data_IF_179262572184
#
_entry.id   IF_179262572184
#
_cell.length_a   1.000
_cell.length_b   1.000
_cell.length_c   1.000
_cell.angle_alpha   90.00
_cell.angle_beta   90.00
_cell.angle_gamma   90.00
#
_symmetry.space_group_name_H-M   'P 1'
#
loop_
_entity.id
_entity.type
_entity.pdbx_description
1 polymer ?
#
# COMPACT_ATOMS: atom_id res chain seq x y z
N UNK A 1 -26.89 59.95 19.86
CA UNK A 1 -26.70 58.30 19.42
C UNK A 1 -27.28 58.20 19.10
N UNK A 2 -26.66 57.68 17.10
CA UNK A 2 -27.50 57.21 16.18
C UNK A 2 -27.34 55.93 15.86
N UNK A 3 -28.32 55.15 16.61
CA UNK A 3 -28.55 53.89 16.41
C UNK A 3 -28.48 53.41 14.76
N UNK A 4 -27.64 52.74 14.92
CA UNK A 4 -27.64 52.09 13.18
C UNK A 4 -28.43 50.77 13.20
N UNK A 5 -29.20 51.08 12.59
CA UNK A 5 -31.05 50.04 12.00
C UNK A 5 -29.86 49.47 11.01
N UNK A 6 -29.49 47.86 11.60
CA UNK A 6 -28.92 47.00 10.71
C UNK A 6 -30.01 47.15 9.68
N UNK A 7 -30.02 47.10 7.85
CA UNK A 7 -30.87 47.12 6.77
C UNK A 7 -31.32 45.56 7.01
N UNK A 8 -32.61 44.91 6.95
CA UNK A 8 -32.97 43.96 7.82
C UNK A 8 -32.35 42.52 6.59
N UNK A 9 -31.90 42.96 5.33
CA UNK A 9 -31.39 42.56 4.34
C UNK A 9 -30.18 41.92 4.64
N UNK A 10 -29.33 42.37 5.29
CA UNK A 10 -28.13 42.38 5.85
C UNK A 10 -27.80 41.44 6.77
N UNK A 11 -28.98 41.36 7.84
CA UNK A 11 -29.07 40.45 8.55
C UNK A 11 -29.33 38.83 8.04
N UNK A 12 -30.21 38.51 7.20
CA UNK A 12 -30.84 37.47 6.39
C UNK A 12 -29.65 36.90 5.64
N UNK A 13 -28.82 37.84 5.13
CA UNK A 13 -27.66 37.53 4.45
C UNK A 13 -26.31 36.71 5.04
N UNK A 14 -26.14 37.24 6.16
CA UNK A 14 -25.16 37.12 7.43
C UNK A 14 -25.45 35.35 7.55
N UNK A 15 -27.02 34.87 8.38
CA UNK A 15 -27.61 33.81 8.32
C UNK A 15 -27.03 33.12 7.37
N UNK A 16 -27.37 33.08 5.81
CA UNK A 16 -27.16 32.37 5.20
C UNK A 16 -25.70 32.33 5.02
N UNK A 17 -24.97 33.20 4.99
CA UNK A 17 -23.72 32.79 5.03
C UNK A 17 -23.06 31.64 5.99
N UNK A 18 -23.69 32.42 7.16
CA UNK A 18 -23.31 31.38 8.37
C UNK A 18 -23.67 29.41 8.09
N UNK A 19 -24.77 29.28 7.79
CA UNK A 19 -25.33 28.33 7.34
C UNK A 19 -24.57 27.38 6.17
N UNK A 20 -24.35 28.70 5.38
CA UNK A 20 -23.12 27.89 3.85
C UNK A 20 -22.30 27.41 4.70
N UNK A 21 -21.13 28.03 5.39
CA UNK A 21 -20.05 27.95 5.95
C UNK A 21 -20.20 27.06 7.10
N UNK A 22 -20.98 26.88 7.90
CA UNK A 22 -21.21 25.63 8.39
C UNK A 22 -21.37 24.31 7.88
N UNK A 23 -22.56 24.48 6.77
CA UNK A 23 -22.42 23.17 5.89
C UNK A 23 -21.56 22.89 5.08
N UNK A 24 -20.56 23.84 4.48
CA UNK A 24 -19.22 23.33 4.06
C UNK A 24 -17.77 22.68 5.07
N UNK A 25 -17.86 23.60 6.17
CA UNK A 25 -16.91 22.30 7.05
C UNK A 25 -17.53 21.35 7.57
N UNK A 26 -19.21 20.87 7.57
CA UNK A 26 -19.43 19.77 7.51
C UNK A 26 -19.52 18.85 6.10
N UNK A 27 -19.61 19.34 5.06
CA UNK A 27 -19.49 18.44 3.95
C UNK A 27 -17.83 18.09 3.94
N UNK A 28 -17.39 18.81 4.50
CA UNK A 28 -15.07 18.80 3.89
C UNK A 28 -15.18 17.03 5.31
N UNK A 29 -15.32 18.05 6.15
CA UNK A 29 -15.01 16.62 7.39
C UNK A 29 -15.67 15.15 6.71
N UNK A 30 -16.61 15.91 6.33
CA UNK A 30 -17.32 13.91 5.87
C UNK A 30 -16.97 13.67 4.67
N UNK A 31 -16.01 14.28 3.71
CA UNK A 31 -15.07 13.78 2.60
C UNK A 31 -13.71 13.60 3.14
N UNK A 32 -13.10 14.25 3.59
CA UNK A 32 -11.92 14.21 4.15
C UNK A 32 -11.41 13.53 5.76
N UNK A 33 -12.73 13.25 5.88
CA UNK A 33 -12.45 12.76 7.33
C UNK A 33 -11.97 11.19 7.60
N UNK A 34 -10.85 10.95 8.42
CA UNK A 34 -10.68 9.28 8.60
C UNK A 34 -11.56 9.00 9.31
N UNK A 35 -11.12 7.45 8.70
CA UNK A 35 -12.25 6.87 8.94
C UNK A 35 -11.59 5.59 9.63
N UNK A 36 -11.89 4.74 11.04
CA UNK A 36 -11.06 3.85 11.58
C UNK A 36 -11.69 2.42 11.85
N UNK A 37 -11.42 1.55 11.26
CA UNK A 37 -12.27 0.36 11.65
C UNK A 37 -11.47 -1.10 11.45
N UNK A 38 -11.81 -2.39 12.12
CA UNK A 38 -11.04 -3.41 12.37
C UNK A 38 -11.65 -4.61 11.34
N UNK A 39 -10.85 -5.25 10.71
CA UNK A 39 -11.48 -6.48 9.56
C UNK A 39 -10.61 -7.22 10.12
N UNK A 40 -10.73 -8.81 10.51
CA UNK A 40 -10.48 -9.93 10.77
C UNK A 40 -10.48 -10.91 9.42
N UNK A 41 -9.68 -11.17 8.64
CA UNK A 41 -9.56 -12.33 7.86
C UNK A 41 -8.96 -13.66 8.32
N UNK A 42 -9.96 -14.93 8.11
CA UNK A 42 -9.04 -15.55 8.29
C UNK A 42 -8.23 -16.26 7.12
N UNK A 43 -7.16 -16.90 7.65
CA UNK A 43 -5.96 -17.32 7.21
C UNK A 43 -6.47 -18.85 6.28
N UNK A 44 -5.31 -18.47 5.15
CA UNK A 44 -5.25 -20.34 4.64
C UNK A 44 -4.65 -20.87 5.36
N UNK A 45 -3.13 -20.62 6.01
CA UNK A 45 -2.60 -21.19 7.08
C UNK A 45 -3.31 -21.62 8.73
N UNK A 46 -4.28 -20.69 8.39
CA UNK A 46 -4.76 -21.17 9.82
C UNK A 46 -5.00 -19.78 10.95
N UNK A 47 -5.64 -19.60 11.69
CA UNK A 47 -5.20 -18.50 12.56
C UNK A 47 -6.23 -17.08 11.62
N UNK A 48 -5.57 -16.10 12.25
CA UNK A 48 -6.70 -15.22 11.86
C UNK A 48 -5.51 -13.83 11.72
N UNK A 49 -6.04 -12.99 10.40
CA UNK A 49 -4.90 -11.92 10.22
C UNK A 49 -6.53 -10.69 10.96
N UNK A 50 -5.48 -9.91 12.05
CA UNK A 50 -6.72 -8.82 12.27
C UNK A 50 -6.02 -7.80 11.86
N UNK A 51 -6.51 -7.01 10.83
CA UNK A 51 -6.90 -5.69 10.36
C UNK A 51 -6.92 -4.21 11.09
N UNK A 52 -6.06 -3.63 11.53
CA UNK A 52 -6.85 -2.46 12.28
C UNK A 52 -6.31 -1.38 10.98
N UNK A 53 -7.35 -0.78 10.20
CA UNK A 53 -7.42 -0.06 9.11
C UNK A 53 -7.88 1.69 9.42
N UNK A 54 -6.96 2.34 9.26
CA UNK A 54 -7.30 4.08 9.44
C UNK A 54 -7.20 4.42 7.40
N UNK A 55 -8.66 5.06 7.58
CA UNK A 55 -8.92 5.26 5.67
C UNK A 55 -8.18 6.48 6.25
N UNK A 56 -7.53 7.59 5.16
CA UNK A 56 -8.13 9.13 5.00
C UNK A 56 -7.81 9.16 3.46
N UNK A 57 -7.99 10.50 3.61
CA UNK A 57 -8.42 11.14 2.15
C UNK A 57 -7.97 12.39 2.41
N UNK A 58 -7.47 13.27 0.95
CA UNK A 58 -6.38 14.62 0.97
C UNK A 58 -7.43 14.77 -0.34
N UNK A 59 -6.70 16.03 -0.94
CA UNK A 59 -7.12 16.57 -2.20
C UNK A 59 -6.25 15.85 -3.59
N UNK A 60 -5.40 15.03 -2.94
CA UNK A 60 -3.91 14.23 -4.03
C UNK A 60 -4.37 12.73 -4.25
N UNK A 61 -5.00 12.22 -3.05
CA UNK A 61 -5.28 11.05 -3.41
C UNK A 61 -6.07 10.29 -1.78
N UNK A 62 -6.38 9.02 -1.83
CA UNK A 62 -6.76 8.12 -0.82
C UNK A 62 -5.87 7.31 -0.40
N UNK A 63 -5.60 6.79 1.20
CA UNK A 63 -4.92 6.19 1.93
C UNK A 63 -5.49 4.63 2.70
N UNK A 64 -5.09 3.60 2.36
CA UNK A 64 -5.69 2.85 3.31
C UNK A 64 -4.20 2.42 4.53
N UNK A 65 -3.96 3.22 5.85
CA UNK A 65 -3.07 2.70 6.86
C UNK A 65 -3.27 1.19 7.39
N UNK A 66 -2.82 0.20 7.53
CA UNK A 66 -3.41 -0.84 8.09
C UNK A 66 -2.17 -1.28 8.81
N UNK A 67 -2.35 -1.77 9.98
CA UNK A 67 -1.63 -2.52 11.17
C UNK A 67 -2.25 -3.48 11.00
N UNK A 68 -1.35 -4.43 11.12
CA UNK A 68 -1.85 -6.26 10.64
C UNK A 68 -1.41 -6.94 12.19
N UNK A 69 -2.23 -7.49 12.55
CA UNK A 69 -1.52 -8.59 13.71
C UNK A 69 -2.34 -9.95 13.39
N UNK A 70 -1.37 -10.79 13.82
CA UNK A 70 -1.76 -12.22 13.50
C UNK A 70 -1.75 -13.06 14.47
N UNK A 71 -3.24 -13.69 14.67
CA UNK A 71 -3.71 -14.53 15.66
C UNK A 71 -3.74 -16.32 15.40
N UNK A 72 -2.59 -16.48 16.14
CA UNK A 72 -2.23 -18.29 15.00
C UNK A 72 -3.58 -19.08 15.95
N UNK A 73 -3.27 -20.68 15.33
CA UNK A 73 -4.55 -21.57 15.71
C UNK A 73 -4.24 -21.85 17.07
N UNK A 74 -3.48 -21.17 18.04
CA UNK A 74 -3.07 -21.19 19.58
C UNK A 74 -3.66 -20.11 20.66
N UNK A 75 -3.94 -19.08 19.44
CA UNK A 75 -4.34 -17.65 20.17
C UNK A 75 -3.74 -17.07 20.56
N UNK A 76 -2.10 -17.18 20.22
CA UNK A 76 -1.38 -16.34 20.59
C UNK A 76 -1.01 -15.24 19.19
N UNK A 77 -0.78 -14.23 19.92
CA UNK A 77 -1.11 -12.62 19.03
C UNK A 77 0.44 -12.15 18.31
N UNK A 78 0.62 -12.15 17.10
CA UNK A 78 1.84 -11.61 16.98
C UNK A 78 1.91 -9.54 15.93
N UNK A 79 2.42 -9.15 17.02
CA UNK A 79 2.29 -7.91 15.69
C UNK A 79 3.25 -8.26 14.44
N UNK A 80 2.87 -8.05 12.90
CA UNK A 80 2.99 -8.40 11.92
C UNK A 80 3.78 -7.54 11.10
N UNK A 81 3.03 -6.00 11.90
CA UNK A 81 3.49 -4.55 11.36
C UNK A 81 2.34 -4.02 10.24
N UNK A 82 3.05 -3.20 9.27
CA UNK A 82 1.86 -1.92 8.78
C UNK A 82 2.41 -2.11 7.23
N UNK A 83 1.31 -2.24 6.84
CA UNK A 83 0.87 -1.18 5.17
C UNK A 83 0.10 -0.49 4.48
N UNK A 84 0.43 0.38 3.45
CA UNK A 84 0.07 1.25 3.11
C UNK A 84 -0.55 1.32 1.73
N UNK A 85 -1.83 1.17 1.44
CA UNK A 85 -2.21 1.39 -0.20
C UNK A 85 -2.34 2.81 -0.72
N UNK A 86 -2.43 3.27 -1.76
CA UNK A 86 -2.10 4.62 -1.72
C UNK A 86 -2.84 4.46 -3.12
N UNK A 87 -4.23 5.30 -3.42
CA UNK A 87 -5.04 5.57 -4.89
C UNK A 87 -5.12 4.07 -4.83
N UNK A 88 -5.20 3.05 -4.45
CA UNK A 88 -5.52 1.39 -4.66
C UNK A 88 -6.44 1.08 -3.42
N UNK A 89 -7.64 0.89 -3.60
CA UNK A 89 -8.58 0.04 -2.75
C UNK A 89 -8.26 -0.91 -1.67
N UNK A 90 -7.99 -1.02 -0.73
CA UNK A 90 -7.55 -2.28 -0.04
C UNK A 90 -8.57 -3.42 -0.19
N UNK A 91 -8.47 -4.57 -1.08
CA UNK A 91 -9.51 -4.97 -1.13
C UNK A 91 -9.75 -6.69 -0.01
N UNK A 92 -9.47 -5.96 1.30
CA UNK A 92 -9.92 -7.00 2.55
C UNK A 92 -9.22 -8.20 2.75
N UNK A 93 -8.37 -8.61 1.85
CA UNK A 93 -8.38 -10.12 1.25
C UNK A 93 -7.01 -10.72 1.81
N UNK A 94 -6.31 -9.84 2.41
CA UNK A 94 -4.49 -10.38 2.30
C UNK A 94 -4.74 -11.62 3.20
N UNK A 95 -3.56 -12.75 2.52
CA UNK A 95 -3.19 -13.73 2.90
C UNK A 95 -1.72 -13.76 3.14
N UNK A 96 -1.20 -14.76 4.36
CA UNK A 96 -0.42 -15.06 4.97
C UNK A 96 0.27 -16.83 4.34
N UNK A 97 1.55 -16.48 3.81
CA UNK A 97 2.28 -17.43 3.24
C UNK A 97 3.33 -18.13 4.28
N UNK A 98 3.45 -19.50 4.34
CA UNK A 98 4.43 -20.07 4.95
C UNK A 98 5.78 -20.52 3.85
N UNK A 99 6.28 -20.66 4.59
CA UNK A 99 7.67 -21.15 4.24
C UNK A 99 8.90 -21.50 5.20
N UNK A 100 9.03 -22.98 5.66
CA UNK A 100 9.88 -23.32 6.52
C UNK A 100 9.15 -22.84 7.52
N UNK A 101 9.86 -21.62 7.95
CA UNK A 101 9.89 -21.36 9.43
C UNK A 101 9.55 -19.63 9.30
N UNK A 102 9.43 -19.27 8.12
CA UNK A 102 8.97 -17.89 7.80
C UNK A 102 7.65 -18.15 7.83
N UNK A 103 6.56 -17.33 8.44
CA UNK A 103 5.38 -16.62 7.96
C UNK A 103 5.18 -15.31 6.96
N UNK A 104 5.01 -15.17 6.09
CA UNK A 104 5.17 -14.12 5.07
C UNK A 104 3.77 -13.36 4.66
N UNK A 105 3.95 -11.83 4.56
CA UNK A 105 2.89 -11.08 4.50
C UNK A 105 3.48 -9.88 3.42
N UNK A 106 2.80 -10.34 2.00
CA UNK A 106 2.97 -9.54 1.00
C UNK A 106 1.35 -7.80 1.13
N UNK A 107 2.19 -6.91 1.28
CA UNK A 107 1.40 -5.72 1.54
C UNK A 107 1.83 -4.57 0.19
N UNK A 108 1.24 -3.11 0.26
CA UNK A 108 1.55 -2.20 -0.65
C UNK A 108 2.02 -1.26 -0.04
N UNK A 109 3.43 -0.59 -0.19
CA UNK A 109 3.51 0.39 0.26
C UNK A 109 4.24 1.54 -0.58
N UNK A 110 4.01 2.77 -0.19
CA UNK A 110 4.31 4.21 -0.73
C UNK A 110 4.84 3.73 -2.14
N UNK A 111 4.43 5.07 -3.27
CA UNK A 111 4.72 5.34 -4.84
C UNK A 111 4.72 3.80 -5.64
N UNK A 112 3.90 3.03 -5.30
CA UNK A 112 3.39 2.18 -6.09
C UNK A 112 4.32 0.94 -5.99
N UNK A 113 4.99 0.87 -4.76
CA UNK A 113 5.99 -0.18 -4.23
C UNK A 113 4.87 -1.06 -3.57
N UNK A 114 5.46 -2.13 -3.19
CA UNK A 114 5.44 -3.46 -2.49
C UNK A 114 6.39 -3.88 -1.11
N UNK A 115 5.52 -4.19 -0.33
CA UNK A 115 6.71 -4.42 0.85
C UNK A 115 6.05 -6.23 1.09
N UNK A 116 7.52 -7.02 1.31
CA UNK A 116 7.25 -8.19 1.97
C UNK A 116 7.37 -8.13 3.23
N UNK A 117 6.98 -8.90 4.29
CA UNK A 117 6.99 -8.92 5.63
C UNK A 117 7.33 -10.37 6.04
N UNK A 118 8.31 -10.46 6.47
CA UNK A 118 8.95 -11.97 6.66
C UNK A 118 9.08 -11.95 8.40
N UNK A 119 8.45 -12.99 8.83
CA UNK A 119 8.57 -13.02 10.16
C UNK A 119 8.65 -14.67 10.80
N UNK A 120 9.02 -15.22 11.94
CA UNK A 120 9.44 -16.12 12.28
C UNK A 120 8.91 -16.25 13.45
N UNK A 121 7.84 -16.32 13.93
CA UNK A 121 6.82 -16.37 15.19
C UNK A 121 7.61 -17.33 16.35
N UNK A 122 8.76 -17.94 15.86
CA UNK A 122 9.13 -19.21 16.95
C UNK A 122 10.38 -18.62 18.02
N UNK A 123 11.06 -17.44 17.04
CA UNK A 123 11.89 -16.58 17.24
C UNK A 123 11.80 -15.41 17.59
N UNK A 124 10.73 -14.99 17.27
CA UNK A 124 10.30 -13.93 17.35
C UNK A 124 10.96 -12.92 16.51
N UNK A 125 11.09 -13.12 15.12
CA UNK A 125 12.40 -12.19 14.31
C UNK A 125 11.54 -11.87 12.89
N UNK A 126 11.83 -10.89 12.74
CA UNK A 126 11.09 -9.64 11.91
C UNK A 126 12.29 -9.63 10.73
N UNK A 127 12.02 -9.78 9.35
CA UNK A 127 12.23 -9.09 8.22
C UNK A 127 11.47 -8.25 7.36
N UNK A 128 12.10 -7.65 6.75
CA UNK A 128 11.60 -6.58 5.56
C UNK A 128 12.11 -6.59 4.13
N UNK A 129 11.39 -6.27 3.31
CA UNK A 129 11.92 -5.90 1.64
C UNK A 129 10.92 -5.21 1.07
N UNK A 130 11.54 -3.73 0.64
CA UNK A 130 10.75 -3.06 -0.30
C UNK A 130 11.12 -3.05 -1.47
N UNK A 131 10.10 -4.15 -2.18
CA UNK A 131 9.89 -3.79 -4.03
C UNK A 131 9.65 -2.65 -4.42
N UNK A 132 10.56 -1.88 -4.60
CA UNK A 132 10.62 -0.28 -5.23
C UNK A 132 10.86 -0.13 -6.91
N UNK A 133 10.48 0.89 -7.70
CA UNK A 133 10.80 0.46 -8.86
C UNK A 133 12.53 0.76 -8.64
N UNK A 134 12.75 1.54 -7.90
CA UNK A 134 14.35 2.05 -7.85
C UNK A 134 15.29 1.33 -7.76
N UNK A 135 15.21 0.26 -7.06
CA UNK A 135 15.67 -0.98 -6.80
C UNK A 135 15.70 -1.57 -7.13
N UNK A 136 14.58 -2.28 -8.22
CA UNK A 136 14.60 -2.66 -9.01
C UNK A 136 15.38 -2.30 -10.48
N UNK A 137 15.44 -1.19 -11.04
CA UNK A 137 16.29 -0.77 -12.24
C UNK A 137 18.08 -0.91 -11.51
N UNK A 138 18.30 -0.36 -9.97
CA UNK A 138 20.04 -0.78 -9.71
C UNK A 138 20.08 -2.04 -9.51
N UNK A 139 19.32 -2.84 -9.51
CA UNK A 139 19.37 -4.51 -9.13
C UNK A 139 20.67 -5.05 -10.31
N UNK A 140 21.86 -6.05 -10.42
CA UNK A 140 23.02 -6.31 -11.04
C UNK A 140 21.85 -7.23 -12.01
N UNK A 141 20.91 -8.15 -11.85
CA UNK A 141 19.96 -8.56 -12.93
C UNK A 141 18.89 -7.85 -13.98
N UNK A 142 19.06 -6.51 -13.40
CA UNK A 142 18.06 -5.34 -14.58
C UNK A 142 19.21 -5.00 -14.98
N UNK A 143 20.34 -4.64 -15.08
CA UNK A 143 21.28 -3.73 -15.66
C UNK A 143 21.81 -5.28 -16.63
N UNK A 144 22.22 -6.09 -16.22
CA UNK A 144 22.61 -7.33 -17.13
C UNK A 144 21.66 -7.56 -18.72
N UNK A 145 20.52 -7.34 -18.35
CA UNK A 145 19.70 -7.08 -18.97
C UNK A 145 19.48 -6.21 -20.01
N UNK A 146 20.28 -5.31 -19.71
CA UNK A 146 20.11 -4.13 -20.79
C UNK A 146 18.42 -3.28 -21.37
N UNK A 147 17.78 -3.42 -20.05
CA UNK A 147 16.38 -3.53 -20.49
C UNK A 147 16.56 -1.64 -20.37
N UNK A 148 15.49 -0.65 -21.44
CA UNK A 148 15.56 0.41 -21.62
C UNK A 148 14.68 0.78 -20.74
N UNK A 149 14.60 1.85 -20.02
CA UNK A 149 13.75 2.78 -18.78
C UNK A 149 14.35 4.12 -18.12
N UNK A 150 12.92 4.62 -17.79
CA UNK A 150 13.10 5.77 -17.60
C UNK A 150 12.96 5.81 -16.01
N UNK A 151 14.29 5.79 -15.08
CA UNK A 151 14.14 5.64 -13.76
C UNK A 151 13.69 6.99 -13.29
N UNK A 152 12.67 6.42 -12.51
CA UNK A 152 12.04 7.60 -11.40
C UNK A 152 10.65 8.21 -12.01
N UNK A 153 10.44 7.72 -13.32
CA UNK A 153 9.01 8.53 -14.43
C UNK A 153 7.78 8.24 -14.28
N UNK A 154 6.98 8.48 -13.72
CA UNK A 154 5.69 8.33 -13.62
C UNK A 154 5.06 8.01 -15.21
N UNK A 155 4.18 6.11 -14.90
CA UNK A 155 3.98 5.33 -14.73
C UNK A 155 5.24 4.46 -13.71
N UNK A 156 5.43 3.90 -12.62
CA UNK A 156 6.63 3.10 -12.19
C UNK A 156 5.72 2.72 -10.94
N UNK A 157 5.22 1.03 -11.48
CA UNK A 157 4.28 0.76 -10.30
C UNK A 157 5.20 -1.01 -10.54
N UNK A 158 4.82 -1.42 -8.78
CA UNK A 158 4.98 -2.79 -8.86
C UNK A 158 3.82 -3.41 -8.21
N UNK A 159 3.50 -4.57 -8.61
CA UNK A 159 2.58 -5.28 -8.45
C UNK A 159 2.65 -6.71 -7.50
N UNK A 160 2.21 -7.21 -6.87
CA UNK A 160 2.07 -8.51 -6.76
C UNK A 160 1.62 -9.43 -7.16
N UNK A 161 1.89 -10.24 -8.08
CA UNK A 161 1.53 -11.20 -9.18
C UNK A 161 0.88 -12.09 -8.58
N UNK A 162 1.76 -13.01 -8.10
CA UNK A 162 1.39 -14.51 -7.40
C UNK A 162 2.88 -14.83 -6.50
N UNK A 163 2.74 -15.67 -5.13
CA UNK A 163 3.25 -15.56 -4.26
C UNK A 163 2.91 -17.54 -4.07
N UNK A 164 4.31 -18.50 -4.19
CA UNK A 164 4.35 -19.92 -4.47
C UNK A 164 5.25 -20.34 -3.88
N UNK A 165 5.24 -21.25 -2.65
CA UNK A 165 6.23 -21.74 -1.91
C UNK A 165 7.42 -20.55 -1.76
N UNK A 166 8.43 -20.64 -1.70
CA UNK A 166 9.33 -19.35 -1.21
C UNK A 166 9.82 -18.30 -3.01
N UNK A 167 8.96 -18.27 -3.69
CA UNK A 167 8.57 -18.14 -5.10
C UNK A 167 7.62 -16.72 -4.56
N UNK A 168 8.42 -15.76 -5.24
CA UNK A 168 7.22 -14.15 -5.14
C UNK A 168 7.64 -13.76 -6.42
N UNK A 169 6.25 -13.81 -7.02
CA UNK A 169 6.42 -12.64 -8.49
C UNK A 169 6.17 -11.50 -7.90
N UNK A 170 6.42 -10.52 -8.95
CA UNK A 170 5.73 -9.18 -8.81
C UNK A 170 6.12 -8.67 -10.21
N UNK A 171 4.79 -8.04 -11.02
CA UNK A 171 4.77 -6.93 -11.98
C UNK A 171 5.18 -5.80 -11.96
N UNK A 172 6.44 -5.67 -12.57
CA UNK A 172 7.02 -4.11 -13.02
C UNK A 172 6.54 -3.51 -14.04
N UNK A 173 5.88 -2.27 -13.87
CA UNK A 173 5.57 -1.22 -15.06
C UNK A 173 6.22 -0.04 -15.25
N UNK A 174 6.49 0.11 -15.80
CA UNK A 174 8.09 1.69 -15.81
C UNK A 174 7.59 2.43 -17.30
N UNK A 175 8.51 3.44 -17.52
CA UNK A 175 8.49 4.39 -18.85
C UNK A 175 9.45 4.02 -19.76
N UNK A 176 9.56 3.37 -20.70
CA UNK A 176 10.68 3.14 -21.71
C UNK A 176 10.73 4.44 -22.18
N UNK A 177 10.64 5.77 -22.48
CA UNK A 177 11.14 6.60 -22.75
C UNK A 177 10.71 8.12 -22.48
N UNK A 178 10.82 9.08 -22.33
CA UNK A 178 10.21 10.24 -21.41
C UNK A 178 9.28 11.46 -22.60
N UNK A 179 9.25 10.95 -23.84
CA UNK A 179 8.50 11.59 -24.82
C UNK A 179 7.21 11.18 -25.08
N UNK A 180 6.97 9.78 -24.87
CA UNK A 180 5.63 9.44 -25.11
C UNK A 180 5.61 8.76 -23.71
N UNK A 181 4.53 9.14 -23.02
CA UNK A 181 4.16 8.59 -21.55
C UNK A 181 3.01 6.99 -21.65
N UNK A 182 2.70 6.93 -23.08
CA UNK A 182 2.05 5.80 -23.18
C UNK A 182 3.00 4.71 -23.64
N UNK A 183 4.60 4.64 -24.02
CA UNK A 183 5.21 3.83 -24.47
C UNK A 183 5.71 2.96 -22.79
N UNK A 184 4.99 1.98 -22.67
CA UNK A 184 5.20 1.35 -21.42
C UNK A 184 6.14 -0.19 -21.68
N UNK A 185 7.02 -0.06 -20.66
CA UNK A 185 7.37 -1.69 -20.72
C UNK A 185 6.87 -2.33 -19.21
N UNK A 186 6.35 -3.39 -19.52
CA UNK A 186 6.18 -4.10 -18.16
C UNK A 186 7.32 -6.15 -18.55
N UNK A 187 7.41 -6.04 -17.09
CA UNK A 187 8.56 -7.03 -16.72
C UNK A 187 7.69 -7.50 -15.61
N UNK A 188 7.80 -9.35 -15.62
CA UNK A 188 7.41 -10.01 -14.68
C UNK A 188 9.04 -10.55 -13.58
N UNK A 189 8.85 -10.25 -13.04
CA UNK A 189 10.52 -10.26 -11.79
C UNK A 189 10.05 -11.35 -10.55
N UNK A 190 10.72 -12.56 -10.63
CA UNK A 190 10.79 -13.14 -9.91
C UNK A 190 11.80 -12.86 -8.25
N UNK A 191 11.32 -12.99 -7.30
CA UNK A 191 12.32 -12.78 -6.08
C UNK A 191 12.25 -14.58 -5.41
N UNK A 192 12.96 -14.83 -4.64
CA UNK A 192 13.56 -15.96 -3.92
C UNK A 192 13.50 -15.81 -2.30
N UNK A 193 12.52 -16.26 -1.66
CA UNK A 193 12.89 -16.43 -0.20
C UNK A 193 14.04 -16.68 -0.03
N UNK A 194 15.17 -15.98 0.90
CA UNK A 194 16.07 -16.74 1.49
C UNK A 194 15.95 -17.34 2.98
N UNK A 195 15.87 -18.52 3.31
CA UNK A 195 15.42 -19.75 4.45
C UNK A 195 16.23 -18.86 5.64
N UNK A 196 17.39 -18.56 5.49
CA UNK A 196 18.74 -17.88 6.29
C UNK A 196 17.65 -16.78 7.79
N UNK A 197 17.61 -15.54 6.72
CA UNK A 197 17.19 -14.16 7.24
C UNK A 197 15.80 -13.99 6.52
N UNK A 198 15.12 -14.43 5.32
CA UNK A 198 13.97 -14.25 5.38
C UNK A 198 13.56 -13.44 4.65
N UNK A 199 14.23 -12.65 3.87
CA UNK A 199 15.09 -11.46 2.89
C UNK A 199 14.96 -12.15 1.47
N UNK A 200 13.79 -11.44 0.44
CA UNK A 200 13.73 -12.13 -0.89
C UNK A 200 15.04 -11.44 -1.67
N UNK A 201 15.01 -12.45 -2.27
CA UNK A 201 16.41 -12.21 -3.24
C UNK A 201 15.91 -11.92 -4.66
N UNK A 202 16.37 -11.13 -5.74
CA UNK A 202 15.57 -10.94 -7.28
C UNK A 202 16.66 -12.37 -7.98
N UNK A 203 15.94 -12.96 -9.20
CA UNK A 203 16.22 -14.49 -9.30
C UNK A 203 16.52 -14.24 -11.05
N UNK A 204 15.03 -13.82 -11.28
CA UNK A 204 14.93 -13.49 -12.83
C UNK A 204 13.98 -12.42 -12.93
N UNK A 205 14.15 -11.77 -14.41
CA UNK A 205 13.88 -11.25 -14.95
C UNK A 205 13.02 -11.74 -16.53
N UNK A 206 11.84 -11.45 -16.73
CA UNK A 206 11.23 -12.39 -17.95
C UNK A 206 10.36 -11.06 -18.58
N UNK A 207 9.88 -11.44 -19.54
CA UNK A 207 9.22 -10.47 -20.48
C UNK A 207 7.55 -10.61 -19.71
N UNK A 208 6.49 -10.22 -19.89
CA UNK A 208 4.95 -10.29 -19.77
C UNK A 208 4.61 -11.11 -21.11
N UNK A 209 4.32 -12.01 -21.20
CA UNK A 209 4.06 -12.67 -22.34
C UNK A 209 2.34 -12.04 -22.53
#
# INVERSE_FOLDING_TARGET
MKTQTIKKGCGIILIILIVLIIGFFWAFNEAFGEKKYSVTIEQNIGGKLICDVTYSADLQSWYYFIDYKYENPKGEIFDFGKGLYQGVEWNENDQLFEFKNWTILPTETDFGSIKIISFDLKSNKKSELIIEPHSIQKDSIWKSKNIESVLMWSPSKVELDTINKNKIKVKYTFRIDRENPDNLGTRLIEYELDSLDGIPKMKSIRNKK
#
